data_IF_023207449909
#
_entry.id   IF_023207449909
#
_cell.length_a   1.000
_cell.length_b   1.000
_cell.length_c   1.000
_cell.angle_alpha   90.00
_cell.angle_beta   90.00
_cell.angle_gamma   90.00
#
_symmetry.space_group_name_H-M   'P 1'
#
loop_
_entity.id
_entity.type
_entity.pdbx_description
1 polymer ?
#
# COMPACT_ATOMS: atom_id res chain seq x y z
N UNK A 1 -7.26 -5.66 -5.10
CA UNK A 1 -6.97 -4.67 -4.22
C UNK A 1 -7.52 -4.58 -3.22
N UNK A 2 -8.29 -5.49 -2.81
CA UNK A 2 -8.72 -5.46 -1.07
C UNK A 2 -8.42 -7.33 -0.69
N UNK A 3 -8.11 -7.73 0.71
CA UNK A 3 -8.49 -9.10 1.16
C UNK A 3 -9.98 -9.63 1.12
N UNK A 4 -10.45 -9.97 -0.14
CA UNK A 4 -11.77 -10.89 0.54
C UNK A 4 -11.47 -11.72 1.53
N UNK A 5 -10.39 -12.44 1.75
CA UNK A 5 -10.40 -13.64 3.36
C UNK A 5 -10.40 -12.57 4.71
N UNK A 6 -9.61 -11.23 4.41
CA UNK A 6 -10.51 -10.68 5.48
C UNK A 6 -11.32 -10.24 6.68
N UNK A 7 -11.19 -10.11 7.78
CA UNK A 7 -12.64 -10.40 8.61
C UNK A 7 -13.05 -8.82 8.62
N UNK A 8 -12.10 -8.07 8.16
CA UNK A 8 -12.35 -6.45 8.19
C UNK A 8 -12.88 -6.16 6.63
N UNK A 9 -12.75 -7.16 5.99
CA UNK A 9 -13.48 -6.91 4.52
C UNK A 9 -15.13 -7.11 4.45
N UNK A 10 -15.94 -5.93 4.31
CA UNK A 10 -16.89 -5.71 3.88
C UNK A 10 -17.49 -6.77 2.23
N UNK A 11 -17.82 -7.69 1.89
CA UNK A 11 -18.30 -8.44 0.68
C UNK A 11 -19.49 -7.85 0.51
N UNK A 12 -20.21 -7.19 0.22
CA UNK A 12 -21.55 -6.54 -0.02
C UNK A 12 -21.06 -5.21 -0.73
N UNK A 13 -20.46 -4.42 0.15
CA UNK A 13 -19.72 -3.13 -0.14
C UNK A 13 -18.48 -2.73 -1.15
N UNK A 14 -17.95 -4.22 -1.21
CA UNK A 14 -16.69 -4.75 -1.50
C UNK A 14 -15.45 -3.23 -1.27
N UNK A 15 -15.45 -2.78 0.16
CA UNK A 15 -14.01 -2.59 0.44
C UNK A 15 -13.87 -2.75 1.86
N UNK A 16 -12.54 -2.23 2.37
CA UNK A 16 -11.91 -2.53 3.55
C UNK A 16 -12.84 -1.42 4.78
N UNK A 17 -13.16 -1.97 5.95
CA UNK A 17 -13.59 -1.25 6.82
C UNK A 17 -13.09 -0.26 7.58
N UNK A 18 -11.60 -0.58 7.49
CA UNK A 18 -11.13 0.53 8.02
C UNK A 18 -10.19 1.42 6.46
N UNK A 19 -10.64 1.40 5.78
CA UNK A 19 -10.45 2.61 4.45
C UNK A 19 -8.61 2.28 3.55
N UNK A 20 -8.45 0.58 3.90
CA UNK A 20 -7.26 0.23 3.31
C UNK A 20 -7.29 -0.72 2.20
N UNK A 21 -6.40 -0.03 1.23
CA UNK A 21 -6.03 -0.46 0.09
C UNK A 21 -5.18 -1.63 0.27
N UNK A 22 -5.22 -2.64 -0.30
CA UNK A 22 -4.19 -4.29 -0.57
C UNK A 22 -4.14 -4.71 -2.11
N UNK A 23 -3.76 -3.80 -2.30
CA UNK A 23 -2.75 -3.77 -4.10
C UNK A 23 -2.03 -5.57 -4.20
N UNK A 24 -2.82 -6.33 -5.16
CA UNK A 24 -1.81 -7.49 -5.17
C UNK A 24 -0.33 -7.41 -5.80
N UNK A 25 -0.28 -6.35 -7.34
CA UNK A 25 1.39 -6.17 -8.00
C UNK A 25 1.68 -5.14 -6.98
N UNK A 26 2.88 -4.90 -6.90
CA UNK A 26 4.26 -4.18 -6.49
C UNK A 26 3.77 -3.05 -7.23
N UNK A 27 3.50 -2.58 -8.43
CA UNK A 27 3.40 -1.38 -9.59
C UNK A 27 2.15 -0.68 -8.82
N UNK A 28 1.21 -1.58 -8.76
CA UNK A 28 -0.20 -0.93 -8.11
C UNK A 28 -0.24 -0.79 -6.86
N UNK A 29 0.64 -0.95 -6.62
CA UNK A 29 0.92 -0.06 -4.68
C UNK A 29 2.02 0.66 -5.22
N UNK A 30 3.09 1.09 -6.00
CA UNK A 30 3.58 2.22 -6.20
C UNK A 30 2.86 3.08 -6.32
N UNK A 31 1.74 2.73 -7.19
CA UNK A 31 0.96 4.10 -7.98
C UNK A 31 -0.03 4.52 -6.72
N UNK A 32 -0.87 3.25 -5.69
CA UNK A 32 -1.68 3.63 -4.82
C UNK A 32 -0.86 4.71 -3.60
N UNK A 33 0.57 4.45 -3.01
CA UNK A 33 1.04 5.38 -2.41
C UNK A 33 1.50 6.26 -3.01
N UNK A 34 1.96 6.73 -4.50
CA UNK A 34 1.78 8.13 -5.23
C UNK A 34 0.66 8.83 -5.10
N UNK A 35 -0.38 8.39 -5.13
CA UNK A 35 -1.11 9.25 -5.54
C UNK A 35 -2.28 9.94 -3.97
N UNK A 36 -2.06 8.63 -2.90
CA UNK A 36 -2.86 8.39 -1.66
C UNK A 36 -1.84 8.63 -0.32
N UNK A 37 -0.61 8.12 -0.58
CA UNK A 37 0.11 8.30 0.31
C UNK A 37 0.48 6.84 0.95
N UNK A 38 1.43 6.31 1.61
CA UNK A 38 1.81 5.01 2.45
C UNK A 38 0.75 4.50 3.28
N UNK A 39 -0.13 5.21 4.15
CA UNK A 39 -0.61 5.17 4.92
C UNK A 39 -2.59 4.51 4.27
N UNK A 40 -2.74 4.27 3.32
CA UNK A 40 -3.79 3.88 2.59
C UNK A 40 -3.23 2.06 2.54
N UNK A 41 -2.35 1.96 2.66
CA UNK A 41 -1.84 0.59 1.88
C UNK A 41 -1.86 0.02 3.76
N UNK A 42 -2.53 -1.39 3.30
CA UNK A 42 -2.71 -2.52 4.60
C UNK A 42 -1.74 -2.69 5.00
N UNK A 43 -1.68 -2.79 6.56
CA UNK A 43 -0.50 -2.66 7.37
C UNK A 43 0.04 -4.20 6.99
N UNK A 44 -0.40 -5.05 6.68
CA UNK A 44 0.00 -6.68 6.62
C UNK A 44 -0.12 -6.73 4.94
N UNK A 45 0.14 -5.99 3.68
CA UNK A 45 0.30 -5.73 2.37
C UNK A 45 2.11 -6.22 2.16
N UNK A 46 1.96 -7.35 1.54
CA UNK A 46 3.53 -7.68 1.39
C UNK A 46 4.42 -6.80 1.21
N UNK A 47 4.24 -6.03 0.12
CA UNK A 47 4.68 -5.13 -0.81
C UNK A 47 5.04 -3.82 0.38
N UNK A 48 4.71 -3.78 1.66
CA UNK A 48 4.54 -2.71 1.93
C UNK A 48 5.52 -1.98 2.45
N UNK A 49 6.72 -3.04 3.07
CA UNK A 49 7.62 -2.75 3.77
C UNK A 49 8.58 -2.39 2.39
N UNK A 50 8.74 -2.83 1.31
CA UNK A 50 9.14 -2.68 0.22
C UNK A 50 9.30 -1.06 -0.18
N UNK A 51 7.74 -0.78 0.37
CA UNK A 51 7.24 0.61 0.17
C UNK A 51 8.06 1.65 0.90
N UNK A 52 8.42 1.38 1.87
CA UNK A 52 8.56 1.93 3.38
C UNK A 52 9.95 2.06 2.89
N UNK A 53 10.62 1.55 2.64
CA UNK A 53 12.22 1.03 2.49
C UNK A 53 12.55 2.45 1.31
N UNK A 54 11.94 2.46 0.07
CA UNK A 54 11.68 3.22 -0.99
C UNK A 54 11.58 4.25 -0.72
N UNK A 55 10.81 4.78 0.07
CA UNK A 55 10.74 6.28 0.45
C UNK A 55 11.50 6.77 1.25
N UNK A 56 12.09 5.79 2.29
CA UNK A 56 13.15 5.84 3.70
C UNK A 56 14.54 6.04 2.70
N UNK A 57 14.82 5.90 1.41
CA UNK A 57 16.03 5.58 0.79
C UNK A 57 16.50 7.04 1.06
N UNK A 58 17.48 8.03 1.75
CA UNK A 58 18.32 9.31 1.54
C UNK A 58 17.91 9.77 0.12
N UNK A 59 17.73 10.97 0.52
CA UNK A 59 17.72 11.92 -0.74
C UNK A 59 19.32 12.32 -1.02
N UNK A 60 20.02 10.80 -0.40
CA UNK A 60 21.80 10.97 -1.56
C UNK A 60 21.80 10.91 -2.21
N UNK A 61 21.65 11.85 -3.41
CA UNK A 61 22.37 12.33 -4.86
C UNK A 61 22.41 13.25 -4.32
N UNK A 62 23.59 13.97 -3.70
CA UNK A 62 24.28 14.98 -4.21
C UNK A 62 24.92 14.80 -5.54
N UNK A 63 24.54 15.47 -6.43
CA UNK A 63 25.44 15.20 -7.93
C UNK A 63 26.89 15.26 -7.94
N UNK A 64 27.35 14.35 -9.02
CA UNK A 64 28.45 14.28 -9.03
C UNK A 64 29.37 15.97 -8.89
#
# INVERSE_FOLDING_TARGET
MTCRDCPRYDGEKRICLDGKLNPHRYEQAQEVVKLFGLRVVCPFNDHRERLIYNRSAPLSRKAE
#
